data_IF_547902269078
#
_entry.id   IF_547902269078
#
_cell.length_a   1.000
_cell.length_b   1.000
_cell.length_c   1.000
_cell.angle_alpha   90.00
_cell.angle_beta   90.00
_cell.angle_gamma   90.00
#
_symmetry.space_group_name_H-M   'P 1'
#
loop_
_entity.id
_entity.type
_entity.pdbx_description
1 polymer ?
#
# COMPACT_ATOMS: atom_id res chain seq x y z
N UNK A 1 8.07 -12.22 -12.35
CA UNK A 1 7.28 -11.58 -10.92
C UNK A 1 7.12 -10.19 -11.17
N UNK A 2 6.33 -9.33 -11.47
CA UNK A 2 6.41 -7.39 -11.63
C UNK A 2 7.19 -7.28 -10.26
N UNK A 3 8.11 -6.30 -10.19
CA UNK A 3 8.44 -5.34 -8.80
C UNK A 3 7.08 -4.03 -8.73
N UNK A 4 6.64 -3.86 -7.63
CA UNK A 4 6.37 -2.37 -7.24
C UNK A 4 6.91 -1.70 -6.34
N UNK A 5 8.05 -0.73 -7.20
CA UNK A 5 8.72 -0.24 -6.11
C UNK A 5 7.95 1.51 -6.27
N UNK A 6 6.67 1.77 -7.37
CA UNK A 6 6.32 2.70 -6.99
C UNK A 6 4.87 2.83 -6.82
N UNK A 7 3.92 2.87 -6.17
CA UNK A 7 2.03 2.33 -6.06
C UNK A 7 2.35 3.09 -7.29
N UNK A 8 2.06 3.96 -7.87
CA UNK A 8 1.72 4.45 -9.44
C UNK A 8 1.40 3.28 -10.59
N UNK A 9 2.75 2.74 -10.22
CA UNK A 9 3.29 1.54 -11.39
C UNK A 9 1.90 0.56 -11.46
N UNK A 10 1.04 0.18 -10.25
CA UNK A 10 0.20 -0.83 -10.23
C UNK A 10 -0.66 -0.68 -11.48
N UNK A 11 -0.60 0.65 -11.86
CA UNK A 11 -1.47 0.72 -12.64
C UNK A 11 -1.34 0.24 -14.46
N UNK A 12 -0.36 -0.02 -14.60
CA UNK A 12 0.15 -0.58 -15.78
C UNK A 12 0.36 -2.29 -15.76
N UNK A 13 -0.31 -2.40 -14.70
CA UNK A 13 0.27 -3.98 -14.18
C UNK A 13 -1.24 -4.94 -14.74
N UNK A 14 -0.97 -6.16 -14.42
CA UNK A 14 -2.07 -6.64 -14.48
C UNK A 14 -3.12 -6.59 -13.63
N UNK A 15 -4.50 -6.73 -14.45
CA UNK A 15 -5.83 -6.64 -13.24
C UNK A 15 -5.60 -7.67 -12.34
N UNK A 16 -4.60 -8.54 -12.17
CA UNK A 16 -4.70 -9.84 -10.82
C UNK A 16 -4.08 -8.84 -9.81
N UNK A 17 -2.82 -8.44 -10.65
CA UNK A 17 -1.96 -7.60 -9.77
C UNK A 17 -2.02 -6.37 -8.90
N UNK A 18 -3.04 -5.70 -9.85
CA UNK A 18 -3.99 -4.39 -9.31
C UNK A 18 -5.01 -4.84 -8.32
N UNK A 19 -5.36 -6.03 -8.31
CA UNK A 19 -6.48 -6.92 -6.84
C UNK A 19 -5.52 -6.73 -6.18
N UNK A 20 -4.86 -7.61 -5.94
CA UNK A 20 -3.60 -8.06 -4.78
C UNK A 20 -3.52 -6.76 -4.31
N UNK A 21 -2.71 -6.13 -4.98
CA UNK A 21 -2.16 -5.00 -4.37
C UNK A 21 -3.30 -4.38 -3.85
N UNK A 22 -4.25 -3.82 -4.30
CA UNK A 22 -5.62 -3.23 -3.87
C UNK A 22 -6.03 -3.86 -2.44
N UNK A 23 -6.15 -5.27 -2.45
CA UNK A 23 -6.13 -6.53 -1.30
C UNK A 23 -5.46 -5.85 0.25
N UNK A 24 -3.92 -5.93 -0.31
CA UNK A 24 -2.90 -5.76 0.96
C UNK A 24 -3.40 -4.66 1.21
N UNK A 25 -3.67 -2.90 0.47
CA UNK A 25 -3.23 -2.14 0.94
C UNK A 25 -4.94 -1.35 2.30
N UNK A 26 -5.27 -2.46 1.75
CA UNK A 26 -7.03 -2.37 2.46
C UNK A 26 -7.22 -3.34 4.07
N UNK A 27 -5.44 -4.30 3.87
CA UNK A 27 -5.54 -5.30 4.77
C UNK A 27 -4.55 -4.17 5.89
N UNK A 28 -3.52 -3.35 5.31
CA UNK A 28 -2.61 -2.37 5.63
C UNK A 28 -3.41 -1.46 6.34
N UNK A 29 -4.46 -0.77 6.23
CA UNK A 29 -5.56 0.33 6.22
C UNK A 29 -6.20 -0.12 7.78
N UNK A 30 -6.39 -1.57 7.68
CA UNK A 30 -7.19 -1.88 8.96
C UNK A 30 -5.78 -1.95 9.95
N UNK A 31 -4.79 -2.51 9.96
CA UNK A 31 -3.96 -2.68 10.65
C UNK A 31 -3.33 -1.55 11.20
N UNK A 32 -3.25 -0.54 10.87
CA UNK A 32 -3.25 0.79 10.95
C UNK A 32 -3.93 1.45 12.08
N UNK A 33 -4.99 1.17 12.06
CA UNK A 33 -6.41 1.65 12.81
C UNK A 33 -6.09 1.07 14.26
N UNK A 34 -5.06 -0.02 14.82
CA UNK A 34 -4.59 -0.76 16.00
C UNK A 34 -3.58 0.40 17.03
N UNK A 35 -2.88 1.37 15.74
CA UNK A 35 -1.73 1.90 16.67
C UNK A 35 -2.56 2.67 17.93
N UNK A 36 -1.20 2.90 18.62
CA UNK A 36 -1.66 3.68 19.75
C UNK A 36 -1.63 5.26 19.57
N UNK A 37 -0.59 6.12 18.81
CA UNK A 37 -1.15 7.15 18.48
C UNK A 37 -1.67 7.12 17.23
N UNK A 38 -3.08 7.84 17.64
CA UNK A 38 -3.88 8.58 17.13
C UNK A 38 -3.29 9.03 15.34
N UNK A 39 -2.52 9.95 15.40
CA UNK A 39 -1.95 10.78 14.02
C UNK A 39 -1.33 9.65 13.11
N UNK A 40 -1.01 8.68 13.07
CA UNK A 40 -0.23 6.85 12.98
C UNK A 40 -1.35 7.07 11.75
N UNK A 41 -2.65 6.32 12.40
CA UNK A 41 -3.66 6.18 11.46
C UNK A 41 -4.33 6.39 10.53
N UNK A 42 -2.85 6.49 9.72
CA UNK A 42 -3.68 7.20 8.34
C UNK A 42 -3.49 5.86 7.22
N UNK A 43 -4.86 5.59 6.63
CA UNK A 43 -4.42 4.70 5.44
C UNK A 43 -4.36 5.27 4.39
N UNK A 44 -4.25 4.90 3.78
CA UNK A 44 -4.25 4.85 2.04
C UNK A 44 -2.25 5.23 2.08
N UNK A 45 -1.97 5.01 3.01
CA UNK A 45 0.03 5.09 2.79
C UNK A 45 0.25 4.19 2.22
N UNK A 46 -0.17 3.01 1.43
CA UNK A 46 0.72 2.34 0.55
C UNK A 46 0.58 2.60 -1.14
N UNK A 47 -0.88 3.79 -0.95
CA UNK A 47 -0.92 4.37 -2.35
C UNK A 47 0.08 5.92 -1.87
N UNK A 48 0.84 6.29 -0.99
CA UNK A 48 1.51 7.51 -1.35
C UNK A 48 3.04 7.63 -1.30
N UNK A 49 3.39 6.36 -0.17
CA UNK A 49 4.70 5.75 0.20
C UNK A 49 5.36 5.37 -0.76
N UNK A 50 6.48 5.52 -0.77
CA UNK A 50 7.48 4.97 -1.60
C UNK A 50 8.54 4.27 -0.79
N UNK A 51 9.02 3.50 -0.89
CA UNK A 51 9.95 2.01 -0.55
C UNK A 51 11.03 3.17 0.03
N UNK A 52 11.24 3.11 1.68
CA UNK A 52 12.63 3.61 2.52
C UNK A 52 13.88 2.74 1.62
N UNK A 53 14.56 4.16 1.26
CA UNK A 53 16.10 3.59 0.54
C UNK A 53 16.91 4.13 1.87
N UNK A 54 17.35 3.13 2.88
CA UNK A 54 18.31 3.19 3.53
C UNK A 54 19.58 2.54 2.84
#
# INVERSE_FOLDING_TARGET
IPLITKPASIKELSPQSRRLFELESAAHDFYVLGYGAKNERRGMSDWRTSPNMV
#
